data_IF_830804126983
#
_entry.id   IF_830804126983
#
_cell.length_a   1.000
_cell.length_b   1.000
_cell.length_c   1.000
_cell.angle_alpha   90.00
_cell.angle_beta   90.00
_cell.angle_gamma   90.00
#
_symmetry.space_group_name_H-M   'P 1'
#
loop_
_entity.id
_entity.type
_entity.pdbx_description
1 polymer ?
#
# COMPACT_ATOMS: atom_id res chain seq x y z
N UNK A 1 -25.62 65.17 15.26
CA UNK A 1 -26.77 65.51 15.43
C UNK A 1 -27.83 64.45 15.61
N UNK A 2 -28.36 64.53 16.32
CA UNK A 2 -29.99 64.11 16.99
C UNK A 2 -29.99 63.57 18.04
N UNK A 3 -30.74 64.22 19.31
CA UNK A 3 -30.86 63.75 20.07
C UNK A 3 -32.37 62.40 20.34
N UNK A 4 -32.46 61.58 21.26
CA UNK A 4 -33.45 61.22 21.75
C UNK A 4 -33.42 60.18 22.89
N UNK A 5 -34.05 61.30 24.15
CA UNK A 5 -34.28 60.94 25.37
C UNK A 5 -35.94 60.45 25.33
N UNK A 6 -36.64 60.20 26.17
CA UNK A 6 -36.33 59.40 27.50
C UNK A 6 -37.14 58.58 28.59
N UNK A 7 -37.04 58.28 29.59
CA UNK A 7 -37.23 57.88 30.99
C UNK A 7 -38.02 56.64 30.78
N UNK A 8 -38.43 55.48 31.02
CA UNK A 8 -38.65 55.31 32.94
C UNK A 8 -38.26 53.90 33.22
N UNK A 9 -37.96 53.60 34.34
CA UNK A 9 -38.21 53.09 35.73
C UNK A 9 -37.66 52.41 36.63
N UNK A 10 -37.78 52.91 37.90
CA UNK A 10 -36.94 52.81 39.41
C UNK A 10 -37.23 51.49 39.53
N UNK A 11 -36.57 50.94 39.76
CA UNK A 11 -36.44 49.46 40.89
C UNK A 11 -35.41 49.42 41.93
N UNK A 12 -35.25 50.56 42.80
CA UNK A 12 -34.87 50.11 44.37
C UNK A 12 -35.30 49.05 44.52
N UNK A 13 -33.92 48.27 46.00
CA UNK A 13 -34.62 47.09 46.49
C UNK A 13 -33.12 46.67 47.16
N UNK A 14 -31.90 47.70 47.53
CA UNK A 14 -31.60 47.27 49.84
C UNK A 14 -30.65 46.17 50.12
N UNK A 15 -29.97 46.87 50.48
CA UNK A 15 -28.76 46.29 51.42
C UNK A 15 -28.13 45.06 51.50
N UNK A 16 -26.74 45.72 51.64
CA UNK A 16 -25.59 45.62 52.90
C UNK A 16 -25.33 44.02 53.13
N UNK A 17 -24.22 43.66 52.57
CA UNK A 17 -24.07 42.51 53.87
C UNK A 17 -22.57 41.48 53.69
N UNK A 18 -21.79 42.40 53.63
CA UNK A 18 -19.72 41.17 53.31
C UNK A 18 -20.42 40.54 54.23
N UNK A 19 -19.73 38.66 54.00
CA UNK A 19 -19.36 37.97 55.19
C UNK A 19 -18.82 37.11 53.88
N UNK A 20 -17.43 37.59 54.14
CA UNK A 20 -16.31 36.70 53.07
C UNK A 20 -16.56 35.01 53.59
N UNK A 21 -15.96 33.79 53.07
CA UNK A 21 -16.07 32.89 53.01
C UNK A 21 -15.30 32.36 51.62
N UNK A 22 -13.29 32.38 51.86
CA UNK A 22 -12.59 31.87 51.02
C UNK A 22 -12.06 30.47 51.91
N UNK A 23 -12.72 29.57 50.51
CA UNK A 23 -12.42 28.20 51.05
C UNK A 23 -12.82 27.17 49.12
N UNK A 24 -11.52 26.86 48.45
CA UNK A 24 -11.25 25.90 47.94
C UNK A 24 -11.40 26.64 46.11
N UNK A 25 -10.69 26.22 45.50
CA UNK A 25 -10.96 25.48 44.01
C UNK A 25 -11.06 24.42 44.15
N UNK A 26 -12.57 24.08 43.74
CA UNK A 26 -12.70 22.77 43.36
C UNK A 26 -12.35 22.52 42.49
N UNK A 27 -11.30 21.62 42.45
CA UNK A 27 -10.38 21.29 41.17
C UNK A 27 -11.10 20.96 39.80
N UNK A 28 -10.82 21.87 38.88
CA UNK A 28 -11.28 21.72 37.49
C UNK A 28 -10.76 20.16 37.65
N UNK A 29 -11.73 19.02 37.41
CA UNK A 29 -11.46 17.77 36.96
C UNK A 29 -10.85 17.69 35.85
N UNK A 30 -9.71 17.96 35.37
CA UNK A 30 -8.64 17.70 34.55
C UNK A 30 -9.62 16.45 33.90
N UNK A 31 -10.16 17.10 32.84
CA UNK A 31 -10.88 15.90 31.44
C UNK A 31 -8.87 15.42 31.06
N UNK A 32 -8.30 14.40 32.04
CA UNK A 32 -7.51 13.36 31.35
C UNK A 32 -8.49 12.38 31.02
N UNK A 33 -8.39 13.09 29.25
CA UNK A 33 -8.60 11.86 28.12
C UNK A 33 -7.36 10.74 28.39
N UNK A 34 -7.39 9.98 29.29
CA UNK A 34 -6.47 9.00 29.76
C UNK A 34 -7.08 8.01 28.77
N UNK A 35 -6.29 7.63 27.66
CA UNK A 35 -6.38 6.54 26.10
C UNK A 35 -6.03 5.39 27.34
N UNK A 36 -7.34 4.90 27.98
CA UNK A 36 -7.55 3.49 28.51
C UNK A 36 -7.68 2.46 27.98
N UNK A 37 -7.42 2.37 26.68
CA UNK A 37 -7.80 0.96 25.90
C UNK A 37 -6.39 1.08 24.70
N UNK A 38 -5.96 0.12 24.04
CA UNK A 38 -5.13 0.03 23.25
C UNK A 38 -5.40 0.04 22.13
N UNK A 39 -5.86 1.27 21.38
CA UNK A 39 -6.39 1.58 19.74
C UNK A 39 -4.77 0.95 18.54
N UNK A 40 -5.74 1.03 17.88
CA UNK A 40 -4.86 0.62 16.51
C UNK A 40 -5.89 1.58 15.53
N UNK A 41 -4.66 2.14 14.58
CA UNK A 41 -5.35 2.81 13.18
C UNK A 41 -6.10 1.73 12.52
N UNK A 42 -7.02 2.13 11.43
CA UNK A 42 -7.87 1.56 10.73
C UNK A 42 -6.49 0.73 9.26
N UNK A 43 -6.67 -0.48 8.77
CA UNK A 43 -6.10 -0.93 8.17
C UNK A 43 -6.27 -0.62 7.07
N UNK A 44 -5.22 -0.40 5.82
CA UNK A 44 -5.77 0.49 4.26
C UNK A 44 -4.48 -0.13 3.61
N UNK A 45 -4.67 -0.29 2.34
CA UNK A 45 -3.39 -0.62 1.05
C UNK A 45 -2.55 0.66 1.22
N UNK A 46 -1.58 0.51 1.62
CA UNK A 46 -0.06 1.27 1.86
C UNK A 46 -0.03 1.71 0.12
N UNK A 47 -0.28 1.17 -0.99
CA UNK A 47 0.27 1.64 -2.28
C UNK A 47 -1.13 2.57 -2.62
N UNK A 48 -1.95 2.69 -2.67
CA UNK A 48 -3.35 3.42 -2.98
C UNK A 48 -2.73 5.16 -2.35
N UNK A 49 -2.75 5.68 -4.13
CA UNK A 49 -2.18 7.43 -3.87
C UNK A 49 -0.45 7.71 -3.87
N UNK A 50 0.35 6.20 -3.71
CA UNK A 50 1.51 6.67 -3.57
C UNK A 50 1.95 6.71 -4.95
N UNK A 51 3.27 7.09 -5.16
CA UNK A 51 4.18 6.09 -6.47
C UNK A 51 4.56 5.02 -6.46
N UNK A 52 4.62 4.03 -7.36
CA UNK A 52 5.54 3.26 -7.25
C UNK A 52 6.44 3.27 -8.30
N UNK A 53 7.56 2.91 -8.07
CA UNK A 53 8.68 3.16 -8.52
C UNK A 53 9.49 2.06 -9.14
N UNK A 54 9.85 1.07 -10.58
CA UNK A 54 10.59 0.37 -11.02
C UNK A 54 11.18 0.62 -12.20
N UNK A 55 12.55 -0.18 -12.25
CA UNK A 55 13.99 0.10 -12.75
C UNK A 55 13.71 0.37 -14.49
N UNK A 56 12.31 -0.50 -15.10
CA UNK A 56 12.00 -0.25 -16.63
C UNK A 56 10.61 -0.24 -16.31
N UNK A 57 9.69 0.06 -17.75
CA UNK A 57 8.56 0.27 -18.18
C UNK A 57 8.49 0.01 -19.71
N UNK A 58 7.71 -1.05 -20.40
CA UNK A 58 7.59 -1.17 -21.96
C UNK A 58 7.79 0.37 -22.65
N UNK A 59 7.80 0.22 -23.80
CA UNK A 59 7.23 1.53 -24.05
C UNK A 59 8.14 2.89 -24.29
N UNK A 60 9.13 2.99 -23.40
CA UNK A 60 9.66 3.98 -22.83
C UNK A 60 10.16 4.92 -24.10
N UNK A 61 11.19 4.48 -24.84
CA UNK A 61 11.39 4.78 -26.24
C UNK A 61 10.95 5.05 -27.23
N UNK A 62 10.55 3.62 -27.74
CA UNK A 62 9.34 3.36 -28.92
C UNK A 62 8.80 2.73 -28.57
N UNK A 63 7.24 2.79 -29.39
CA UNK A 63 6.03 1.37 -29.44
C UNK A 63 7.07 0.07 -29.63
N UNK A 64 6.92 -0.49 -29.07
CA UNK A 64 7.10 -2.14 -28.49
C UNK A 64 5.75 -3.14 -28.79
N UNK A 65 5.96 -4.74 -29.04
CA UNK A 65 5.14 -5.55 -29.66
C UNK A 65 5.28 -5.98 -28.35
N UNK A 66 4.40 -6.49 -27.63
CA UNK A 66 5.00 -7.97 -26.59
C UNK A 66 3.59 -8.53 -26.63
N UNK A 67 3.18 -9.94 -26.47
CA UNK A 67 2.47 -10.91 -26.15
C UNK A 67 2.69 -11.44 -25.02
N UNK A 68 0.75 -11.43 -24.37
CA UNK A 68 0.52 -12.05 -22.88
C UNK A 68 -0.80 -13.25 -22.94
N UNK A 69 -0.70 -13.82 -22.16
CA UNK A 69 -1.77 -15.41 -21.82
C UNK A 69 -2.78 -14.41 -21.49
N UNK A 70 -4.46 -14.84 -22.41
CA UNK A 70 -5.50 -14.41 -21.76
C UNK A 70 -5.88 -15.78 -20.56
N UNK A 71 -7.08 -15.03 -19.96
CA UNK A 71 -7.19 -16.07 -18.84
C UNK A 71 -8.15 -17.02 -19.84
N UNK A 72 -7.98 -18.49 -18.88
CA UNK A 72 -9.20 -19.39 -19.76
C UNK A 72 -9.73 -20.43 -18.65
N UNK A 73 -11.03 -20.69 -18.90
CA UNK A 73 -11.63 -21.93 -17.76
C UNK A 73 -10.61 -22.83 -17.49
N UNK A 74 -9.54 -23.49 -18.10
CA UNK A 74 -9.40 -24.33 -18.12
C UNK A 74 -7.87 -24.27 -17.28
N UNK A 75 -7.46 -23.10 -17.08
CA UNK A 75 -5.82 -22.78 -16.66
C UNK A 75 -4.91 -22.86 -17.55
N UNK A 76 -5.30 -23.31 -18.38
CA UNK A 76 -3.97 -23.43 -19.27
C UNK A 76 -3.67 -22.54 -20.11
N UNK A 77 -2.54 -22.83 -20.75
CA UNK A 77 -1.58 -21.61 -21.20
C UNK A 77 -1.82 -21.84 -22.49
N UNK A 78 -3.21 -21.61 -23.51
CA UNK A 78 -3.51 -21.04 -25.09
C UNK A 78 -2.36 -20.26 -25.26
N UNK A 79 -2.85 -20.02 -27.07
CA UNK A 79 -1.76 -19.37 -27.89
C UNK A 79 -1.84 -17.78 -27.43
N UNK A 80 -0.67 -17.10 -27.73
CA UNK A 80 -0.95 -15.59 -26.47
C UNK A 80 -0.96 -14.79 -27.61
N UNK A 81 -1.75 -13.81 -27.41
CA UNK A 81 -2.18 -12.48 -27.80
C UNK A 81 -0.93 -11.37 -27.53
N UNK A 82 -0.55 -11.10 -28.44
CA UNK A 82 0.11 -9.73 -29.57
C UNK A 82 -0.92 -8.58 -29.02
N UNK A 83 -0.23 -7.21 -28.42
CA UNK A 83 -0.56 -6.52 -28.53
C UNK A 83 0.96 -4.89 -28.80
N UNK A 84 0.64 -3.80 -28.74
CA UNK A 84 1.47 -2.73 -28.69
C UNK A 84 1.84 -1.68 -27.21
N UNK A 85 2.90 -1.87 -26.89
CA UNK A 85 3.12 -0.93 -25.76
C UNK A 85 3.80 0.66 -26.13
N UNK A 86 3.02 1.69 -25.50
CA UNK A 86 3.71 2.54 -25.77
C UNK A 86 3.55 3.45 -24.53
N UNK A 87 4.87 4.13 -23.85
CA UNK A 87 4.42 4.60 -22.58
C UNK A 87 4.39 6.38 -23.17
N UNK A 88 3.87 6.59 -24.06
CA UNK A 88 3.63 7.90 -24.61
C UNK A 88 1.99 8.18 -24.38
N UNK A 89 1.93 6.79 -24.93
CA UNK A 89 0.54 6.69 -25.39
C UNK A 89 -0.72 6.32 -24.09
N UNK A 90 -1.49 7.04 -23.83
CA UNK A 90 -2.26 6.64 -22.21
C UNK A 90 -2.61 5.40 -22.56
N UNK A 91 -3.23 4.89 -24.02
CA UNK A 91 -4.57 4.05 -24.20
C UNK A 91 -3.43 2.93 -24.72
N UNK A 92 -1.85 2.75 -24.61
CA UNK A 92 -0.99 1.58 -24.68
C UNK A 92 -0.15 1.48 -24.32
N UNK A 93 -0.15 2.62 -22.98
CA UNK A 93 0.98 2.60 -21.78
C UNK A 93 0.79 1.83 -20.48
N UNK A 94 1.69 1.03 -20.33
CA UNK A 94 1.82 0.35 -18.79
C UNK A 94 2.44 0.93 -17.66
N UNK A 95 1.91 1.90 -17.27
CA UNK A 95 2.81 2.57 -16.30
C UNK A 95 2.89 1.86 -14.61
N UNK A 96 3.38 2.54 -14.37
CA UNK A 96 4.05 1.59 -12.38
C UNK A 96 3.31 2.31 -11.86
N UNK A 97 1.95 3.36 -12.24
CA UNK A 97 0.80 3.83 -11.03
C UNK A 97 -0.64 2.91 -11.12
N UNK A 98 -0.66 2.12 -12.31
CA UNK A 98 -1.13 1.17 -12.74
C UNK A 98 -1.12 -0.24 -11.43
N UNK A 99 -0.05 -0.04 -11.01
CA UNK A 99 -0.12 -1.36 -9.77
C UNK A 99 -1.02 -0.69 -8.40
N UNK A 100 -1.07 0.18 -8.26
CA UNK A 100 -1.34 1.09 -7.24
C UNK A 100 -2.73 1.42 -7.44
N UNK A 101 -3.48 1.37 -8.68
CA UNK A 101 -4.74 2.08 -8.95
C UNK A 101 -5.86 0.62 -8.51
N UNK A 102 -7.42 1.55 -8.25
CA UNK A 102 -8.18 0.78 -7.52
C UNK A 102 -8.46 -0.60 -8.82
N UNK A 103 -8.12 -1.70 -8.12
CA UNK A 103 -8.40 -2.97 -9.05
C UNK A 103 -10.05 -2.86 -9.45
N UNK A 104 -11.08 -2.34 -8.52
CA UNK A 104 -12.34 -2.96 -8.86
C UNK A 104 -12.32 -1.38 -9.86
N UNK A 105 -12.08 -0.50 -10.30
CA UNK A 105 -11.88 0.49 -11.26
C UNK A 105 -11.49 0.15 -12.34
N UNK A 106 -10.51 -0.15 -12.25
CA UNK A 106 -9.29 -0.52 -13.45
C UNK A 106 -9.10 -1.91 -13.25
N UNK A 107 -10.06 -2.69 -13.90
CA UNK A 107 -10.19 -4.19 -13.43
C UNK A 107 -8.91 -4.75 -14.63
N UNK A 108 -8.62 -3.93 -15.63
CA UNK A 108 -7.63 -4.25 -16.75
C UNK A 108 -6.24 -3.46 -16.91
N UNK A 109 -6.07 -2.87 -16.05
CA UNK A 109 -4.70 -2.27 -15.73
C UNK A 109 -3.70 -3.12 -15.30
N UNK A 110 -2.66 -2.80 -15.69
CA UNK A 110 -1.14 -3.35 -15.20
C UNK A 110 -0.22 -2.52 -15.82
N UNK A 111 1.11 -2.80 -14.61
CA UNK A 111 2.69 -1.72 -14.91
C UNK A 111 3.51 -3.42 -16.09
N UNK A 112 4.05 -3.36 -17.03
CA UNK A 112 4.67 -3.72 -17.38
C UNK A 112 5.91 -3.51 -17.94
N UNK A 113 7.39 -4.61 -17.65
CA UNK A 113 8.99 -4.06 -17.53
C UNK A 113 8.66 -4.07 -19.32
N UNK A 114 10.21 -3.38 -19.96
CA UNK A 114 10.79 -3.80 -20.84
C UNK A 114 11.11 -5.15 -21.08
N UNK A 115 11.16 -5.24 -22.52
CA UNK A 115 11.48 -6.67 -23.03
C UNK A 115 12.68 -7.09 -22.64
N UNK A 116 12.62 -8.58 -22.48
CA UNK A 116 13.84 -9.36 -22.65
C UNK A 116 14.88 -8.95 -21.00
N UNK A 117 13.94 -8.42 -19.58
CA UNK A 117 14.27 -8.06 -18.65
C UNK A 117 14.35 -8.84 -17.50
N UNK A 118 15.22 -9.73 -17.08
CA UNK A 118 15.61 -10.60 -16.35
C UNK A 118 15.85 -10.18 -14.85
N UNK A 119 15.79 -9.27 -14.53
CA UNK A 119 16.08 -8.50 -12.90
C UNK A 119 15.62 -6.96 -13.59
N UNK A 120 14.67 -7.33 -12.47
CA UNK A 120 13.38 -5.92 -12.54
C UNK A 120 13.24 -6.07 -10.52
N UNK A 121 13.12 -4.50 -10.29
CA UNK A 121 12.99 -4.11 -9.45
C UNK A 121 11.87 -3.07 -9.00
N UNK A 122 10.59 -3.80 -8.00
CA UNK A 122 9.66 -2.58 -7.99
C UNK A 122 9.87 -2.44 -6.47
N UNK A 123 9.48 -0.91 -6.16
CA UNK A 123 9.57 0.07 -4.45
C UNK A 123 8.84 1.06 -4.62
N UNK A 124 8.19 0.95 -3.80
CA UNK A 124 7.39 1.35 -2.48
C UNK A 124 7.53 2.52 -1.36
N UNK A 125 7.92 3.87 -1.82
CA UNK A 125 8.82 5.03 -1.01
C UNK A 125 7.33 5.22 -0.08
N UNK A 126 7.57 4.95 1.37
CA UNK A 126 6.96 5.45 2.70
C UNK A 126 7.25 6.34 3.00
N UNK A 127 6.51 7.47 3.43
CA UNK A 127 6.79 8.54 3.76
C UNK A 127 6.94 8.85 5.39
N UNK A 128 6.51 7.77 6.35
CA UNK A 128 6.38 7.44 7.47
C UNK A 128 6.70 5.96 7.93
N UNK A 129 6.66 5.45 9.32
CA UNK A 129 6.73 4.52 9.89
C UNK A 129 5.57 3.25 9.51
N UNK A 130 5.88 2.42 9.08
CA UNK A 130 3.67 1.86 8.80
C UNK A 130 4.25 -0.23 9.45
N UNK A 131 2.53 0.02 9.86
CA UNK A 131 2.31 -1.41 9.94
C UNK A 131 1.89 -1.82 8.61
N UNK A 132 3.51 -3.10 8.58
CA UNK A 132 2.78 -3.85 7.34
C UNK A 132 2.80 -5.18 7.88
N UNK A 133 1.72 -5.85 7.35
CA UNK A 133 0.80 -6.80 7.51
C UNK A 133 0.95 -7.90 6.54
N UNK A 134 0.41 -7.80 5.31
CA UNK A 134 1.19 -8.85 4.22
C UNK A 134 0.98 -8.04 2.92
N UNK A 135 1.96 -8.59 1.93
CA UNK A 135 1.49 -8.19 0.35
C UNK A 135 0.96 -9.29 -0.69
N UNK A 136 0.01 -8.76 -1.72
CA UNK A 136 -0.74 -9.48 -2.63
C UNK A 136 -0.22 -8.64 -3.53
N UNK A 137 0.42 -9.85 -4.67
CA UNK A 137 0.63 -9.37 -5.95
C UNK A 137 -0.05 -10.13 -6.74
N UNK A 138 -0.44 -9.59 -8.23
CA UNK A 138 -1.30 -10.29 -9.10
C UNK A 138 -0.39 -10.11 -10.32
N UNK A 139 -0.07 -10.73 -11.05
CA UNK A 139 0.95 -11.30 -11.89
C UNK A 139 -0.63 -11.58 -13.27
N UNK A 140 0.03 -10.34 -14.15
CA UNK A 140 -0.29 -10.80 -15.62
C UNK A 140 0.19 -11.58 -16.60
N UNK A 141 1.23 -11.66 -16.53
CA UNK A 141 2.36 -12.66 -16.95
C UNK A 141 2.26 -13.73 -16.31
N UNK A 142 3.31 -15.32 -16.46
CA UNK A 142 3.51 -15.89 -15.31
C UNK A 142 4.11 -15.68 -14.18
N UNK A 143 4.15 -16.20 -12.76
CA UNK A 143 4.61 -15.75 -12.02
C UNK A 143 6.57 -15.82 -12.14
N UNK A 144 7.41 -15.03 -11.66
CA UNK A 144 8.66 -15.41 -11.55
C UNK A 144 9.39 -16.10 -11.01
N UNK A 145 9.67 -16.63 -11.86
CA UNK A 145 10.77 -18.19 -11.39
C UNK A 145 10.54 -17.81 -9.90
N UNK A 146 11.95 -16.68 -9.70
CA UNK A 146 12.49 -16.33 -8.31
C UNK A 146 12.81 -15.02 -8.25
N UNK A 147 11.67 -14.63 -6.72
CA UNK A 147 11.52 -13.12 -6.35
C UNK A 147 12.26 -12.63 -4.81
N UNK A 148 12.13 -11.78 -4.52
CA UNK A 148 12.83 -11.52 -3.12
C UNK A 148 11.88 -10.59 -2.79
N UNK A 149 11.22 -10.25 -1.54
CA UNK A 149 10.49 -9.04 -1.08
C UNK A 149 11.52 -8.26 0.09
N UNK A 150 12.13 -7.23 -0.04
CA UNK A 150 13.03 -6.92 0.73
C UNK A 150 12.07 -5.87 1.41
N UNK A 151 12.24 -5.36 2.63
CA UNK A 151 12.10 -3.82 3.38
C UNK A 151 13.17 -2.96 3.82
N UNK A 152 12.89 -2.02 4.10
CA UNK A 152 14.12 -0.87 4.88
C UNK A 152 12.90 -0.43 5.95
N UNK A 153 13.73 0.05 7.20
CA UNK A 153 13.16 0.44 8.63
C UNK A 153 13.68 1.65 8.50
N UNK A 154 14.73 2.20 7.77
CA UNK A 154 15.65 3.38 7.96
C UNK A 154 15.43 4.45 6.58
N UNK A 155 14.51 4.33 5.93
CA UNK A 155 14.24 5.03 4.50
C UNK A 155 15.18 4.77 3.74
N UNK A 156 15.70 3.53 3.45
CA UNK A 156 16.03 3.16 1.77
C UNK A 156 17.89 3.16 2.21
N UNK A 157 17.87 3.21 3.28
CA UNK A 157 19.29 3.27 4.01
C UNK A 157 19.69 1.84 3.34
N UNK A 158 19.52 1.03 4.88
CA UNK A 158 19.52 -0.44 4.62
C UNK A 158 18.17 -1.12 4.11
N UNK A 159 17.88 -2.46 3.36
CA UNK A 159 17.70 -2.90 3.12
C UNK A 159 17.57 -4.57 3.72
N UNK A 160 16.46 -5.80 4.26
CA UNK A 160 17.14 -6.44 4.89
C UNK A 160 15.45 -7.59 4.06
N UNK A 161 16.11 -8.98 3.87
CA UNK A 161 14.99 -10.24 2.82
C UNK A 161 13.93 -10.21 3.67
N UNK A 162 12.48 -9.76 3.86
CA UNK A 162 11.44 -10.35 4.14
C UNK A 162 10.75 -11.66 3.78
N UNK A 163 11.16 -11.91 2.69
CA UNK A 163 10.56 -13.55 1.96
C UNK A 163 11.05 -13.58 0.89
N UNK A 164 11.72 -15.26 0.40
CA UNK A 164 11.97 -15.48 -0.86
C UNK A 164 11.13 -16.03 -1.11
N UNK A 165 11.13 -16.00 -2.92
CA UNK A 165 9.80 -17.08 -3.66
C UNK A 165 10.77 -18.03 -4.73
N UNK A 166 11.04 -18.98 -5.06
CA UNK A 166 11.67 -19.72 -5.74
C UNK A 166 10.62 -20.74 -6.35
N UNK A 167 10.93 -21.49 -7.34
CA UNK A 167 10.44 -22.48 -7.74
C UNK A 167 11.44 -23.70 -6.96
N UNK A 168 12.53 -23.87 -6.72
CA UNK A 168 13.62 -24.36 -5.81
C UNK A 168 14.62 -23.33 -5.12
N UNK A 169 14.03 -23.19 -3.50
CA UNK A 169 14.59 -22.70 -2.61
C UNK A 169 16.20 -22.79 -2.37
N UNK A 170 16.11 -24.18 -2.80
CA UNK A 170 17.55 -25.02 -2.27
C UNK A 170 18.34 -23.97 -3.44
N UNK A 171 18.37 -24.52 -4.66
CA UNK A 171 19.25 -24.08 -5.63
C UNK A 171 19.20 -23.14 -5.92
N UNK A 172 18.43 -22.49 -5.82
CA UNK A 172 18.29 -20.26 -6.32
C UNK A 172 18.63 -20.05 -5.02
N UNK A 173 18.59 -19.94 -4.02
CA UNK A 173 18.97 -19.29 -2.69
C UNK A 173 19.96 -19.89 -1.41
N UNK A 174 19.88 -21.23 -1.53
CA UNK A 174 20.61 -22.05 -0.50
C UNK A 174 19.89 -22.48 0.82
N UNK A 175 18.10 -21.76 0.18
CA UNK A 175 17.56 -21.74 1.30
C UNK A 175 16.94 -23.55 1.69
N UNK A 176 16.30 -23.12 2.42
CA UNK A 176 15.03 -24.24 3.22
C UNK A 176 13.98 -23.75 2.97
N UNK A 177 12.67 -24.39 2.09
CA UNK A 177 11.15 -24.05 1.47
C UNK A 177 10.13 -24.04 3.11
N UNK A 178 9.69 -23.42 2.76
CA UNK A 178 8.71 -23.59 3.94
C UNK A 178 7.76 -24.55 3.61
N UNK A 179 7.59 -24.59 2.69
CA UNK A 179 6.43 -26.32 2.34
C UNK A 179 7.19 -27.44 2.97
N UNK A 180 8.72 -27.14 3.30
CA UNK A 180 9.02 -28.47 3.99
C UNK A 180 9.39 -28.11 5.67
N UNK A 181 9.86 -27.01 5.63
CA UNK A 181 10.02 -26.65 7.17
C UNK A 181 9.38 -25.76 7.48
N UNK A 182 8.12 -25.65 8.46
CA UNK A 182 7.57 -24.53 8.39
C UNK A 182 8.19 -23.70 9.26
N UNK A 183 8.21 -21.55 8.79
CA UNK A 183 8.87 -21.02 9.54
C UNK A 183 10.39 -20.99 8.60
N UNK A 184 10.43 -21.29 7.42
CA UNK A 184 11.79 -20.94 6.51
C UNK A 184 11.66 -19.56 5.58
N UNK A 185 12.43 -18.83 5.78
CA UNK A 185 12.56 -17.18 4.49
C UNK A 185 11.91 -17.50 3.35
N UNK A 186 12.28 -18.93 2.68
CA UNK A 186 11.94 -19.28 1.53
C UNK A 186 10.81 -20.04 0.93
N UNK A 187 9.51 -19.79 0.29
CA UNK A 187 8.80 -20.50 -0.45
C UNK A 187 8.23 -20.86 -1.82
N UNK A 188 8.30 -22.17 -2.54
CA UNK A 188 7.82 -22.29 -3.08
C UNK A 188 6.40 -22.13 -3.96
N UNK A 189 5.42 -21.87 -3.03
CA UNK A 189 4.06 -22.15 -3.15
C UNK A 189 3.78 -21.07 -4.32
N UNK A 190 4.35 -20.06 -4.45
CA UNK A 190 3.79 -18.86 -5.38
C UNK A 190 5.03 -18.81 -6.42
N UNK A 191 5.79 -19.43 -7.14
CA UNK A 191 6.73 -19.54 -7.75
C UNK A 191 6.26 -20.41 -8.78
N UNK A 192 5.12 -21.23 -9.26
CA UNK A 192 4.97 -22.14 -10.19
C UNK A 192 3.99 -20.95 -11.33
N UNK A 193 4.88 -21.83 -12.70
CA UNK A 193 4.42 -20.63 -13.89
C UNK A 193 3.10 -20.49 -14.37
N UNK A 194 2.42 -21.56 -13.85
CA UNK A 194 0.74 -21.92 -13.77
C UNK A 194 0.12 -21.17 -12.57
N UNK A 195 -1.36 -20.31 -12.41
CA UNK A 195 -1.41 -20.16 -14.14
C UNK A 195 -0.70 -19.26 -14.58
N UNK A 196 -0.35 -19.42 -16.59
CA UNK A 196 0.31 -18.07 -16.97
C UNK A 196 -0.29 -16.73 -16.66
N UNK A 197 -1.16 -16.51 -16.39
CA UNK A 197 -2.10 -14.88 -15.91
C UNK A 197 -3.08 -15.25 -14.66
N UNK A 198 -3.07 -13.95 -14.17
CA UNK A 198 -3.70 -13.91 -12.70
C UNK A 198 -3.03 -14.74 -11.75
N UNK A 199 -1.98 -15.36 -11.79
CA UNK A 199 -1.12 -15.99 -10.49
C UNK A 199 -1.11 -14.56 -9.91
N UNK A 200 -1.03 -15.35 -8.42
CA UNK A 200 -1.13 -14.41 -6.97
C UNK A 200 0.29 -15.05 -6.84
N UNK A 201 1.15 -13.69 -5.92
CA UNK A 201 1.84 -14.02 -4.89
C UNK A 201 1.31 -13.17 -3.76
N UNK A 202 1.51 -13.98 -2.40
CA UNK A 202 1.33 -13.54 -1.18
C UNK A 202 2.22 -13.81 -0.18
N UNK A 203 2.54 -12.90 0.69
CA UNK A 203 3.07 -13.04 1.83
C UNK A 203 2.74 -12.03 2.97
N UNK A 204 2.89 -13.29 4.23
CA UNK A 204 2.63 -12.99 5.25
C UNK A 204 3.25 -12.74 6.26
N UNK A 205 3.27 -11.78 7.54
CA UNK A 205 3.88 -11.22 8.43
C UNK A 205 3.76 -11.85 9.50
#
# INVERSE_FOLDING_TARGET
MGSCAPRLLLLLLLLWGCSAVAAGPNGVDGMSSRCEKACNPQMGNLALGRKLWSDTTCGQNTTELFCFYTENTDLTCRQPKCDKCNAAQPHLAHLPAAMADSSFRFPRTWWQSAEDVHREKIQLDLEAEFYFTHLIIVFKSPRPAAMVLDRSQDFGKTWKPYKYFATNCSATFGLEDDVVKKGALCTSRYSSPFPCTGGEVRAHI
#
